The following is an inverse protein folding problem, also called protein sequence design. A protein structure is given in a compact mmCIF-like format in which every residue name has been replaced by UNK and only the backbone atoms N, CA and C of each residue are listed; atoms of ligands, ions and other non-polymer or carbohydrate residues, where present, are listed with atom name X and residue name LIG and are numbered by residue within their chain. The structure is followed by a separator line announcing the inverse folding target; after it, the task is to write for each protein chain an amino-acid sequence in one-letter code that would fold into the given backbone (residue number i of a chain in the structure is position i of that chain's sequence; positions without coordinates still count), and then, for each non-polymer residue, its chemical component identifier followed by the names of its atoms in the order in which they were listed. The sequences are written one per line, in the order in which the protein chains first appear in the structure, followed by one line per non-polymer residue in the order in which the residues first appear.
data_IF_815420895220
#
_entry.id   IF_815420895220
#
_cell.length_a   1.000
_cell.length_b   1.000
_cell.length_c   1.000
_cell.angle_alpha   90.00
_cell.angle_beta   90.00
_cell.angle_gamma   90.00
#
_symmetry.space_group_name_H-M   'P 1'
#
loop_
_entity.id
_entity.type
_entity.pdbx_description
1 polymer ?
#
# COMPACT_ATOMS: atom_id res chain seq x y z
N UNK A 1 25.49 -39.49 8.70
CA UNK A 1 25.73 -38.86 8.10
C UNK A 1 24.18 -38.80 6.71
N UNK A 2 24.10 -39.73 6.33
CA UNK A 2 23.35 -39.74 5.42
C UNK A 2 21.66 -39.41 6.11
N UNK A 3 21.25 -39.94 7.61
CA UNK A 3 20.20 -39.13 7.88
C UNK A 3 19.93 -38.05 7.94
N UNK A 4 21.09 -37.05 8.18
CA UNK A 4 21.35 -35.42 8.47
C UNK A 4 21.28 -34.60 6.90
N UNK A 5 21.33 -35.47 6.11
CA UNK A 5 21.22 -35.47 4.96
C UNK A 5 19.71 -35.26 4.12
N UNK A 6 19.21 -36.33 4.60
CA UNK A 6 17.79 -36.73 4.05
C UNK A 6 16.72 -35.46 4.68
N UNK A 7 17.14 -35.10 6.23
CA UNK A 7 16.42 -34.72 6.97
C UNK A 7 16.58 -33.29 6.45
N UNK A 8 17.65 -32.26 5.74
CA UNK A 8 18.04 -31.79 5.38
C UNK A 8 16.63 -31.43 4.21
N UNK A 9 16.81 -32.45 3.28
CA UNK A 9 15.97 -32.38 2.06
C UNK A 9 14.69 -32.73 2.18
N UNK A 10 14.21 -33.04 3.72
CA UNK A 10 12.88 -32.90 3.85
C UNK A 10 12.34 -31.87 4.40
N UNK A 11 13.19 -31.07 5.31
CA UNK A 11 13.34 -29.90 5.49
C UNK A 11 13.10 -28.53 4.82
N UNK A 12 13.76 -28.77 3.48
CA UNK A 12 13.62 -28.21 2.52
C UNK A 12 13.18 -28.42 1.40
N UNK A 13 12.46 -29.00 1.03
CA UNK A 13 11.02 -29.57 0.32
C UNK A 13 9.58 -28.97 1.08
N UNK A 14 10.11 -29.52 2.13
CA UNK A 14 8.51 -28.62 3.06
C UNK A 14 8.59 -27.28 3.02
N UNK A 15 9.80 -26.91 3.62
CA UNK A 15 9.53 -25.19 3.83
C UNK A 15 9.27 -24.44 2.06
N UNK A 16 10.15 -25.16 0.94
CA UNK A 16 9.62 -24.61 -0.09
C UNK A 16 7.82 -24.70 -0.43
N UNK A 17 7.67 -26.39 0.21
CA UNK A 17 5.89 -26.44 -0.66
C UNK A 17 5.25 -24.78 0.37
N UNK A 18 5.48 -24.43 1.40
CA UNK A 18 5.07 -23.26 1.97
C UNK A 18 5.17 -22.35 1.50
N UNK A 19 6.48 -22.04 0.12
CA UNK A 19 6.70 -21.18 -0.45
C UNK A 19 7.63 -20.05 0.28
N UNK A 20 8.58 -20.52 0.93
CA UNK A 20 9.59 -20.04 1.94
C UNK A 20 10.89 -20.42 1.45
N UNK A 21 11.32 -19.34 0.89
CA UNK A 21 12.96 -19.29 0.48
C UNK A 21 14.58 -19.73 1.00
N UNK A 22 14.50 -20.72 2.11
CA UNK A 22 15.65 -21.14 2.75
C UNK A 22 16.40 -20.16 1.90
N UNK A 23 17.66 -19.46 2.66
CA UNK A 23 19.25 -19.00 2.51
C UNK A 23 20.12 -19.79 1.96
N UNK A 24 19.57 -20.95 2.46
CA UNK A 24 20.42 -22.64 2.02
C UNK A 24 20.67 -23.16 0.44
N UNK A 25 19.21 -22.46 -0.05
CA UNK A 25 19.19 -23.12 -1.63
C UNK A 25 19.52 -22.00 -2.63
N UNK A 26 19.49 -20.73 -2.05
CA UNK A 26 20.03 -19.73 -2.90
C UNK A 26 20.19 -18.51 -1.71
N UNK A 27 21.63 -17.65 -1.53
CA UNK A 27 21.72 -16.64 -0.59
C UNK A 27 20.97 -15.53 -1.36
N UNK A 28 20.72 -14.69 -0.10
CA UNK A 28 20.18 -13.40 -0.47
C UNK A 28 21.20 -12.40 -1.87
N UNK A 29 22.39 -12.78 -1.55
CA UNK A 29 23.55 -11.61 -2.03
C UNK A 29 23.56 -12.48 -3.51
N UNK A 30 23.48 -13.72 -3.19
CA UNK A 30 23.75 -14.11 -5.08
C UNK A 30 22.09 -14.24 -5.77
N UNK A 31 21.10 -13.91 -5.47
CA UNK A 31 19.49 -13.72 -6.01
C UNK A 31 19.92 -11.93 -6.51
N UNK A 32 20.48 -11.56 -5.23
CA UNK A 32 20.61 -9.88 -5.69
C UNK A 32 21.60 -9.64 -7.27
N UNK A 33 22.84 -10.19 -6.72
CA UNK A 33 23.88 -10.15 -8.11
C UNK A 33 22.79 -10.74 -9.51
N UNK A 34 22.26 -11.45 -9.39
CA UNK A 34 21.62 -12.26 -10.68
C UNK A 34 20.69 -11.25 -11.03
N UNK A 35 19.91 -10.30 -10.35
CA UNK A 35 18.67 -9.44 -10.64
C UNK A 35 19.77 -8.55 -11.25
N UNK A 36 20.66 -7.93 -10.55
CA UNK A 36 21.44 -6.81 -10.94
C UNK A 36 22.08 -7.05 -12.47
N UNK A 37 22.56 -8.13 -12.27
CA UNK A 37 23.29 -8.41 -14.06
C UNK A 37 21.95 -9.00 -14.97
N UNK A 38 20.60 -9.07 -14.73
CA UNK A 38 19.31 -9.02 -15.64
C UNK A 38 19.01 -7.82 -16.02
N UNK A 39 19.20 -6.88 -15.08
CA UNK A 39 18.11 -5.57 -15.39
C UNK A 39 18.01 -4.70 -16.16
N UNK A 40 19.22 -4.87 -16.96
CA UNK A 40 18.91 -4.33 -18.23
C UNK A 40 18.53 -4.96 -19.54
N UNK A 41 17.80 -6.29 -19.47
CA UNK A 41 16.91 -7.12 -19.82
C UNK A 41 15.47 -6.71 -19.90
N UNK A 42 15.01 -5.84 -18.77
CA UNK A 42 13.57 -5.44 -18.58
C UNK A 42 13.42 -4.78 -19.06
N UNK A 43 11.67 -4.55 -19.44
CA UNK A 43 11.19 -3.51 -19.97
C UNK A 43 11.02 -2.10 -19.31
N UNK A 44 10.98 -0.85 -19.96
CA UNK A 44 11.24 0.06 -19.18
C UNK A 44 9.98 0.71 -18.32
N UNK A 45 9.11 0.00 -18.73
CA UNK A 45 7.50 0.32 -17.80
C UNK A 45 7.42 -0.42 -16.74
N UNK A 46 8.18 -1.58 -16.01
CA UNK A 46 8.31 -2.35 -15.10
C UNK A 46 9.55 -1.66 -14.38
N UNK A 47 8.79 -1.67 -13.17
CA UNK A 47 10.15 -1.97 -12.07
C UNK A 47 10.44 -2.90 -11.00
N UNK A 48 11.71 -3.08 -10.79
CA UNK A 48 11.81 -4.20 -8.90
C UNK A 48 11.00 -3.37 -7.74
N UNK A 49 10.17 -4.32 -7.05
CA UNK A 49 9.90 -3.05 -5.94
C UNK A 49 10.37 -3.34 -4.57
N UNK A 50 11.93 -3.30 -4.84
CA UNK A 50 12.99 -2.87 -4.03
C UNK A 50 14.10 -2.14 -4.88
N UNK A 51 14.94 -1.48 -3.88
CA UNK A 51 16.29 -1.40 -5.06
C UNK A 51 16.93 -2.18 -5.08
N UNK A 52 17.76 -2.14 -6.40
CA UNK A 52 18.70 -3.22 -6.79
C UNK A 52 20.35 -3.03 -6.08
N UNK A 53 20.46 -3.07 -4.77
CA UNK A 53 21.14 -3.07 -3.64
C UNK A 53 21.64 -3.85 -2.50
N UNK A 54 23.08 -4.34 -2.98
CA UNK A 54 23.25 -5.72 -1.52
C UNK A 54 22.95 -5.05 -0.40
N UNK A 55 21.97 -3.83 0.23
CA UNK A 55 20.91 -3.98 1.52
C UNK A 55 19.78 -4.49 1.46
N UNK A 56 19.26 -4.44 0.26
CA UNK A 56 17.87 -4.87 -0.02
C UNK A 56 17.76 -6.46 -0.48
N UNK A 57 18.90 -7.29 -0.19
CA UNK A 57 19.12 -8.39 -0.90
C UNK A 57 18.45 -9.12 -0.04
N UNK A 58 18.02 -9.03 1.54
CA UNK A 58 17.34 -9.81 2.37
C UNK A 58 15.73 -9.38 1.93
N UNK A 59 15.46 -8.51 1.59
CA UNK A 59 13.73 -7.91 1.53
C UNK A 59 13.61 -8.53 -0.12
N UNK A 60 14.71 -8.39 -1.22
CA UNK A 60 14.34 -9.20 -2.34
C UNK A 60 13.89 -10.57 -1.99
N UNK A 61 14.84 -11.68 -0.91
CA UNK A 61 14.40 -12.79 -0.80
C UNK A 61 12.53 -13.13 -0.16
N UNK A 62 12.43 -12.32 0.54
CA UNK A 62 11.02 -12.23 1.04
C UNK A 62 10.13 -11.66 0.17
N UNK A 63 10.35 -10.92 -0.53
CA UNK A 63 9.83 -10.35 -1.63
C UNK A 63 9.09 -11.57 -2.90
N UNK A 64 10.07 -12.21 -3.07
CA UNK A 64 10.11 -13.22 -4.33
C UNK A 64 8.90 -14.45 -4.06
N UNK A 65 8.64 -14.86 -4.78
CA UNK A 65 7.46 -16.55 -4.57
C UNK A 65 8.32 -17.81 -4.84
N UNK A 66 8.76 -18.61 -4.49
CA UNK A 66 9.08 -20.00 -4.58
C UNK A 66 8.17 -20.73 -5.28
N UNK A 67 8.42 -21.37 -6.00
CA UNK A 67 7.61 -22.66 -6.98
C UNK A 67 8.88 -23.91 -7.11
N UNK A 68 8.17 -25.13 -6.38
CA UNK A 68 9.34 -26.51 -6.80
C UNK A 68 8.83 -27.42 -7.67
N UNK A 69 9.03 -27.67 -8.68
CA UNK A 69 8.81 -28.49 -9.30
C UNK A 69 9.62 -29.99 -9.31
N UNK A 70 9.31 -31.10 -9.45
CA UNK A 70 10.43 -32.38 -9.68
C UNK A 70 9.62 -32.83 -11.07
N UNK A 71 10.57 -33.02 -11.59
CA UNK A 71 10.89 -33.93 -13.44
C UNK A 71 11.79 -34.77 -13.30
N UNK A 72 11.63 -35.75 -13.91
CA UNK A 72 12.32 -37.01 -13.64
C UNK A 72 13.67 -36.94 -12.72
N UNK A 73 13.12 -37.31 -11.55
CA UNK A 73 14.06 -36.94 -10.45
C UNK A 73 15.28 -35.64 -9.95
N UNK A 74 14.60 -34.72 -10.84
CA UNK A 74 15.42 -33.56 -10.46
C UNK A 74 14.43 -32.64 -9.88
N UNK A 75 15.00 -32.30 -8.78
CA UNK A 75 14.06 -31.27 -8.10
C UNK A 75 14.54 -29.59 -8.62
N UNK A 76 13.48 -28.77 -8.88
CA UNK A 76 13.82 -27.41 -9.64
C UNK A 76 13.02 -26.59 -8.66
N UNK A 77 13.93 -25.43 -8.86
CA UNK A 77 13.52 -23.97 -8.01
C UNK A 77 13.01 -23.36 -8.91
N UNK A 78 12.00 -22.34 -8.86
CA UNK A 78 11.76 -21.47 -9.65
C UNK A 78 11.68 -20.41 -8.67
N UNK A 79 12.24 -19.05 -8.63
CA UNK A 79 11.88 -17.90 -8.32
C UNK A 79 11.22 -17.06 -9.05
N UNK A 80 10.18 -16.74 -8.86
CA UNK A 80 9.18 -15.75 -9.28
C UNK A 80 9.37 -14.49 -8.79
N UNK A 81 10.28 -13.63 -9.31
CA UNK A 81 10.49 -12.01 -8.97
C UNK A 81 9.61 -11.09 -9.51
N UNK A 82 9.00 -10.52 -8.27
CA UNK A 82 7.39 -9.84 -8.69
C UNK A 82 7.87 -8.30 -9.79
N UNK A 83 7.10 -7.79 -10.59
CA UNK A 83 7.89 -6.28 -11.36
C UNK A 83 6.40 -5.84 -10.96
N UNK A 84 6.84 -4.40 -10.46
CA UNK A 84 5.67 -3.69 -10.07
C UNK A 84 5.53 -2.28 -10.87
N UNK A 85 3.86 -2.22 -11.16
CA UNK A 85 3.35 -0.71 -11.49
C UNK A 85 2.99 -0.30 -10.33
N UNK A 86 3.44 0.92 -10.31
CA UNK A 86 3.15 2.07 -8.46
C UNK A 86 1.69 2.33 -9.19
N UNK A 87 1.03 1.74 -8.04
CA UNK A 87 -0.31 2.46 -7.65
C UNK A 87 -0.88 2.64 -6.57
N UNK A 88 -1.55 4.06 -5.79
CA UNK A 88 -1.72 4.78 -4.98
C UNK A 88 -3.13 4.47 -4.66
N UNK A 89 -3.05 3.89 -3.02
CA UNK A 89 -4.29 3.79 -2.84
C UNK A 89 -5.21 5.32 -1.87
N UNK A 90 -6.39 5.45 -2.04
CA UNK A 90 -6.72 7.05 -2.07
C UNK A 90 -7.98 7.06 -1.03
N UNK A 91 -8.28 8.12 0.06
CA UNK A 91 -9.25 7.72 0.98
C UNK A 91 -10.27 8.61 0.21
N UNK A 92 -11.43 8.63 0.19
CA UNK A 92 -12.11 9.85 -0.03
C UNK A 92 -12.45 10.85 0.81
N UNK A 93 -12.36 11.99 1.38
CA UNK A 93 -12.41 12.76 2.15
C UNK A 93 -13.84 13.45 2.62
N UNK A 94 -14.67 12.70 3.45
CA UNK A 94 -15.91 13.34 3.92
C UNK A 94 -16.31 14.69 3.36
N UNK A 95 -17.41 15.14 2.66
CA UNK A 95 -17.99 16.54 2.43
C UNK A 95 -18.62 16.81 3.65
N UNK A 96 -18.46 18.07 4.35
CA UNK A 96 -19.08 18.69 5.37
C UNK A 96 -20.90 18.91 4.52
N UNK A 97 -21.64 19.22 5.05
CA UNK A 97 -22.91 19.70 4.89
C UNK A 97 -23.53 20.05 6.04
N UNK A 98 -23.23 20.42 7.49
CA UNK A 98 -23.42 21.08 8.17
C UNK A 98 -21.95 20.86 9.63
N UNK A 99 -22.38 21.75 10.54
CA UNK A 99 -21.37 21.71 11.44
C UNK A 99 -21.12 20.04 12.10
N UNK A 100 -21.74 19.59 12.12
CA UNK A 100 -21.41 18.13 12.90
C UNK A 100 -21.74 17.38 12.04
N UNK A 101 -22.56 17.56 10.87
CA UNK A 101 -22.86 16.34 9.30
C UNK A 101 -21.99 16.57 8.39
N UNK A 102 -21.54 15.34 7.96
CA UNK A 102 -21.11 15.25 6.93
C UNK A 102 -21.19 14.06 5.71
N UNK A 103 -21.18 14.14 4.57
CA UNK A 103 -21.73 13.29 3.67
C UNK A 103 -20.35 12.35 3.15
N UNK A 104 -20.40 11.64 2.90
CA UNK A 104 -19.69 10.15 2.84
C UNK A 104 -20.47 9.49 1.32
N UNK A 105 -19.65 8.99 0.67
CA UNK A 105 -19.89 8.03 -0.51
C UNK A 105 -19.36 6.44 0.82
N UNK A 106 -20.63 5.34 0.75
CA UNK A 106 -20.19 4.18 1.32
C UNK A 106 -19.42 3.66 0.28
N UNK A 107 -18.24 2.76 1.05
CA UNK A 107 -17.58 2.23 -0.13
C UNK A 107 -17.78 0.97 0.28
N UNK A 108 -18.59 0.53 1.33
CA UNK A 108 -19.31 -0.97 1.72
C UNK A 108 -17.75 -1.76 1.71
N UNK A 109 -17.13 -0.96 2.55
CA UNK A 109 -15.35 -2.10 2.89
C UNK A 109 -14.51 -1.76 2.06
N UNK A 110 -14.54 -1.27 0.92
CA UNK A 110 -13.87 -1.39 -0.47
C UNK A 110 -12.98 -0.38 -0.28
N UNK A 111 -11.10 -0.70 -1.31
CA UNK A 111 -10.07 -0.26 -0.98
C UNK A 111 -10.13 0.61 -2.43
N UNK A 112 -9.85 1.55 -2.63
CA UNK A 112 -9.71 2.59 -4.23
C UNK A 112 -8.46 2.11 -4.25
N UNK A 113 -7.92 1.19 -5.92
CA UNK A 113 -6.28 2.38 -5.87
C UNK A 113 -6.67 2.60 -7.19
N UNK A 114 -5.85 3.66 -7.86
CA UNK A 114 -5.55 4.36 -8.58
C UNK A 114 -4.44 4.66 -9.33
N UNK A 115 -3.92 4.17 -10.56
CA UNK A 115 -2.86 4.59 -10.66
C UNK A 115 -2.73 6.23 -10.97
N UNK A 116 -1.32 6.96 -11.29
CA UNK A 116 -1.02 8.09 -10.98
C UNK A 116 -1.41 9.13 -12.04
N UNK A 117 -2.46 8.78 -13.09
CA UNK A 117 -2.25 9.23 -14.41
C UNK A 117 -4.22 9.61 -13.97
N UNK A 118 -4.42 8.31 -12.93
CA UNK A 118 -5.91 8.83 -12.64
C UNK A 118 -6.64 7.80 -13.98
N UNK A 119 -6.28 7.18 -14.74
CA UNK A 119 -6.86 6.56 -15.71
C UNK A 119 -7.22 5.28 -15.12
N UNK A 120 -6.68 4.60 -14.41
CA UNK A 120 -7.00 3.31 -14.55
C UNK A 120 -6.81 3.34 -12.94
N UNK A 121 -8.24 2.10 -12.57
CA UNK A 121 -8.32 2.08 -11.37
C UNK A 121 -8.80 0.08 -11.18
N UNK A 122 -8.72 -0.38 -10.00
CA UNK A 122 -9.53 -1.05 -9.55
C UNK A 122 -10.05 -1.06 -7.72
N UNK A 123 -10.61 -2.05 -7.54
CA UNK A 123 -11.63 -1.87 -6.47
C UNK A 123 -11.02 -3.29 -4.98
N UNK A 124 -10.83 -3.07 -4.32
CA UNK A 124 -10.61 -4.47 -3.08
C UNK A 124 -10.74 -4.42 -1.66
N UNK A 125 -10.73 -5.33 -0.69
CA UNK A 125 -11.24 -5.36 0.10
C UNK A 125 -9.99 -5.66 1.24
N UNK A 126 -10.29 -5.45 2.49
CA UNK A 126 -9.27 -5.98 3.76
C UNK A 126 -8.68 -7.44 3.23
N UNK A 127 -9.65 -8.51 3.16
CA UNK A 127 -8.56 -9.37 2.84
C UNK A 127 -7.79 -9.73 1.86
N UNK A 128 -8.16 -9.45 0.75
CA UNK A 128 -7.16 -8.55 -0.62
C UNK A 128 -6.10 -8.06 -0.21
N UNK A 129 -6.15 -6.84 0.47
CA UNK A 129 -4.94 -6.72 1.31
C UNK A 129 -3.74 -7.57 2.18
N UNK A 130 -4.83 -8.18 2.76
CA UNK A 130 -4.16 -9.13 4.05
C UNK A 130 -3.35 -10.41 3.24
N UNK A 131 -3.61 -10.21 2.04
CA UNK A 131 -2.64 -11.56 0.98
C UNK A 131 -1.22 -10.48 0.62
N UNK A 132 -1.25 -9.45 0.55
CA UNK A 132 -0.05 -8.27 0.32
C UNK A 132 1.24 -8.73 0.96
N UNK A 133 2.68 -8.55 0.39
CA UNK A 133 3.78 -8.52 0.95
C UNK A 133 4.07 -7.18 1.46
N UNK A 134 4.22 -6.69 2.50
CA UNK A 134 4.69 -5.79 3.04
C UNK A 134 6.33 -5.28 2.96
N UNK A 135 6.80 -4.53 2.26
CA UNK A 135 7.70 -4.55 2.02
C UNK A 135 8.61 -3.06 3.03
N UNK A 136 7.84 -1.78 3.28
CA UNK A 136 7.67 -1.30 4.31
C UNK A 136 6.39 -0.94 4.80
N UNK A 137 6.82 -0.58 6.09
CA UNK A 137 5.59 0.69 6.39
C UNK A 137 4.75 1.49 5.28
N UNK A 138 3.40 1.23 4.99
CA UNK A 138 2.61 1.14 4.30
C UNK A 138 2.68 1.01 2.40
N UNK A 139 4.01 0.36 2.45
CA UNK A 139 4.52 -0.33 1.09
C UNK A 139 3.78 -1.72 1.23
N UNK A 140 3.19 -2.28 -0.08
CA UNK A 140 2.84 -3.20 -0.37
C UNK A 140 2.86 -3.71 -1.61
N UNK A 141 3.50 -4.87 -2.01
CA UNK A 141 3.75 -5.88 -3.17
C UNK A 141 2.19 -6.88 -3.22
N UNK A 142 1.40 -6.31 -4.03
CA UNK A 142 0.62 -7.17 -4.42
C UNK A 142 0.53 -8.02 -5.54
N UNK A 143 -0.54 -9.13 -5.54
CA UNK A 143 -0.58 -9.40 -6.71
C UNK A 143 -1.81 -8.68 -7.23
N UNK A 144 -1.71 -8.18 -8.22
CA UNK A 144 -2.73 -7.89 -9.53
C UNK A 144 -3.62 -8.68 -10.41
N UNK A 145 -4.85 -9.17 -9.40
CA UNK A 145 -5.64 -10.04 -9.97
C UNK A 145 -6.58 -9.90 -10.08
N UNK A 146 -7.38 -8.62 -9.98
CA UNK A 146 -8.04 -7.58 -9.82
C UNK A 146 -8.51 -7.10 -11.43
N UNK A 147 -9.80 -7.01 -12.34
CA UNK A 147 -9.72 -6.11 -13.70
C UNK A 147 -9.34 -4.83 -13.24
N UNK A 148 -8.37 -4.10 -14.03
CA UNK A 148 -7.98 -2.86 -14.14
C UNK A 148 -9.30 -2.39 -15.51
N UNK A 149 -9.61 -1.35 -14.48
CA UNK A 149 -11.08 -0.47 -15.68
C UNK A 149 -10.97 0.84 -15.43
N UNK A 150 -10.91 1.72 -16.80
CA UNK A 150 -11.21 2.83 -17.45
C UNK A 150 -11.64 3.60 -16.61
N UNK A 151 -11.03 5.03 -15.81
CA UNK A 151 -11.73 5.67 -15.30
C UNK A 151 -12.43 6.48 -16.36
N UNK A 152 -12.51 6.38 -17.52
CA UNK A 152 -13.08 6.95 -18.64
C UNK A 152 -14.51 6.36 -18.69
N UNK A 153 -14.00 5.74 -18.91
CA UNK A 153 -15.61 4.72 -19.48
C UNK A 153 -16.02 3.97 -18.34
N UNK A 154 -15.77 3.48 -17.00
CA UNK A 154 -16.38 3.06 -15.70
C UNK A 154 -17.29 3.89 -15.12
N UNK A 155 -17.86 4.02 -14.85
CA UNK A 155 -18.35 4.78 -13.63
C UNK A 155 -18.21 4.20 -12.07
N UNK A 156 -17.72 5.11 -11.52
CA UNK A 156 -17.27 5.13 -10.26
C UNK A 156 -17.40 6.21 -9.46
N UNK A 157 -18.38 5.87 -8.07
CA UNK A 157 -18.36 6.77 -7.54
C UNK A 157 -17.03 7.45 -6.44
N UNK A 158 -16.26 6.45 -6.40
CA UNK A 158 -15.10 7.56 -5.65
C UNK A 158 -14.10 7.78 -6.65
N UNK A 159 -13.77 7.72 -7.45
CA UNK A 159 -13.42 7.62 -8.92
C UNK A 159 -13.80 9.26 -9.26
N UNK A 160 -15.45 9.60 -9.49
CA UNK A 160 -15.92 10.56 -9.59
C UNK A 160 -16.02 11.92 -9.07
N UNK A 161 -15.72 11.21 -7.48
CA UNK A 161 -15.01 11.97 -6.80
C UNK A 161 -13.71 12.87 -6.53
N UNK A 162 -12.77 12.12 -6.75
CA UNK A 162 -11.28 12.63 -7.19
C UNK A 162 -11.80 13.23 -8.45
N UNK A 163 -12.32 13.41 -9.24
CA UNK A 163 -11.84 13.49 -10.92
C UNK A 163 -12.63 15.05 -10.84
N UNK A 164 -13.69 14.84 -10.38
CA UNK A 164 -14.79 16.31 -10.25
C UNK A 164 -14.76 16.94 -8.53
N UNK A 165 -14.63 18.27 -8.51
CA UNK A 165 -14.93 19.40 -7.77
C UNK A 165 -16.60 19.61 -7.43
N UNK A 166 -17.34 19.39 -8.78
CA UNK A 166 -18.65 19.04 -8.52
C UNK A 166 -19.35 18.25 -7.77
N UNK A 167 -20.98 18.25 -7.31
CA UNK A 167 -21.90 17.86 -6.98
C UNK A 167 -21.76 16.33 -7.20
N UNK A 168 -21.66 15.26 -6.09
CA UNK A 168 -21.40 13.96 -5.87
C UNK A 168 -23.11 13.63 -6.75
N UNK A 169 -22.66 12.59 -8.03
CA UNK A 169 -23.95 12.16 -8.25
C UNK A 169 -25.23 11.63 -7.03
N UNK A 170 -26.36 11.69 -8.26
CA UNK A 170 -27.37 11.39 -7.38
C UNK A 170 -27.49 9.83 -7.43
N UNK A 171 -26.92 8.91 -8.11
CA UNK A 171 -27.04 7.17 -8.29
C UNK A 171 -25.66 6.80 -7.40
N UNK A 172 -25.12 8.11 -6.75
CA UNK A 172 -24.30 7.14 -5.41
C UNK A 172 -25.15 7.53 -3.92
N UNK A 173 -24.58 6.37 -3.76
CA UNK A 173 -24.97 5.87 -2.59
C UNK A 173 -24.39 6.53 -1.60
N UNK A 174 -24.90 7.62 -0.80
CA UNK A 174 -24.82 8.55 0.10
C UNK A 174 -25.36 8.45 1.24
N UNK A 175 -24.24 8.77 2.41
CA UNK A 175 -24.63 8.89 3.81
C UNK A 175 -23.90 9.70 4.30
N UNK A 176 -25.02 10.06 5.46
CA UNK A 176 -24.82 11.44 6.16
C UNK A 176 -24.07 10.62 8.19
N UNK A 177 -22.91 11.15 8.29
CA UNK A 177 -22.82 10.64 9.53
C UNK A 177 -22.81 11.96 10.67
N UNK A 178 -22.70 12.07 11.87
CA UNK A 178 -22.92 12.90 12.17
C UNK A 178 -21.85 12.53 13.70
N UNK A 179 -20.79 13.61 13.54
CA UNK A 179 -19.74 13.35 14.49
C UNK A 179 -19.84 14.65 15.33
N UNK A 180 -20.22 14.08 16.76
CA UNK A 180 -19.78 14.37 18.07
C UNK A 180 -18.41 15.18 18.55
N UNK A 181 -17.84 14.53 17.93
CA UNK A 181 -16.33 14.51 18.98
C UNK A 181 -15.03 14.36 17.18
N UNK A 182 -14.27 15.52 18.10
CA UNK A 182 -13.11 15.80 17.07
C UNK A 182 -12.20 14.45 16.28
N UNK A 183 -12.38 14.14 15.32
CA UNK A 183 -11.82 13.08 14.52
C UNK A 183 -10.26 13.27 13.96
N UNK A 184 -9.26 12.53 14.04
CA UNK A 184 -8.07 12.58 13.93
C UNK A 184 -7.45 11.60 12.96
N UNK A 185 -6.89 11.78 11.62
CA UNK A 185 -6.26 10.49 10.90
C UNK A 185 -5.02 11.24 10.82
N UNK A 186 -3.49 10.23 10.99
CA UNK A 186 -2.22 10.19 11.30
C UNK A 186 -2.15 10.27 9.94
N UNK A 187 -1.72 11.06 9.30
CA UNK A 187 -1.15 10.69 7.61
C UNK A 187 0.68 10.40 7.74
N UNK A 188 1.20 10.85 6.88
CA UNK A 188 3.31 10.43 6.71
C UNK A 188 3.67 12.15 6.76
N UNK A 189 4.67 12.50 7.44
CA UNK A 189 5.64 13.86 7.43
C UNK A 189 4.75 14.72 8.12
N UNK A 190 4.39 13.99 9.56
CA UNK A 190 3.59 14.87 10.32
C UNK A 190 2.34 16.06 9.40
N UNK A 191 1.59 15.39 8.69
CA UNK A 191 0.09 15.38 8.43
C UNK A 191 -0.51 14.81 9.27
N UNK A 192 -1.81 15.70 9.51
CA UNK A 192 -2.85 14.96 9.75
C UNK A 192 -3.93 16.06 9.12
N UNK A 193 -5.08 14.39 8.57
CA UNK A 193 -6.28 15.12 8.43
C UNK A 193 -7.70 14.86 10.11
N UNK A 194 -7.63 16.10 9.95
CA UNK A 194 -9.04 16.34 11.64
C UNK A 194 -10.05 16.33 10.95
N UNK A 195 -11.06 16.01 11.98
CA UNK A 195 -12.39 16.69 11.74
C UNK A 195 -13.39 17.16 12.91
N UNK A 196 -12.75 18.25 13.12
CA UNK A 196 -13.43 19.64 14.43
C UNK A 196 -14.82 19.72 14.51
N UNK A 197 -16.33 19.41 15.41
CA UNK A 197 -17.12 19.51 14.82
C UNK A 197 -17.52 21.06 15.62
N UNK A 198 -16.59 21.46 16.69
CA UNK A 198 -17.01 23.09 17.19
C UNK A 198 -15.37 23.44 17.42
N UNK A 199 -15.35 24.83 17.53
CA UNK A 199 -13.58 25.07 17.03
C UNK A 199 -13.04 24.96 17.94
N UNK A 200 -11.94 24.02 17.78
CA UNK A 200 -10.77 23.71 18.89
C UNK A 200 -9.75 24.59 18.79
N UNK A 201 -9.31 25.36 19.63
CA UNK A 201 -7.58 25.59 19.75
C UNK A 201 -6.54 24.68 19.79
N UNK A 202 -5.47 24.46 19.26
CA UNK A 202 -4.53 23.33 19.09
C UNK A 202 -3.15 23.92 19.62
N UNK A 203 -2.46 23.96 20.48
CA UNK A 203 -0.92 24.57 20.40
C UNK A 203 -0.02 23.58 19.58
N UNK A 204 0.98 24.31 18.64
CA UNK A 204 1.83 23.70 17.83
C UNK A 204 2.96 24.04 18.71
N UNK A 205 3.92 23.29 19.18
CA UNK A 205 5.34 23.78 19.88
C UNK A 205 6.16 22.92 18.80
N UNK A 206 7.44 24.09 18.33
CA UNK A 206 8.52 24.00 17.95
C UNK A 206 9.53 24.28 18.05
N UNK A 207 10.62 23.80 18.40
CA UNK A 207 12.16 23.83 18.95
C UNK A 207 12.41 25.12 18.55
N UNK A 208 12.15 25.80 17.30
CA UNK A 208 13.06 27.16 16.96
C UNK A 208 12.22 28.21 16.82
N UNK A 209 10.75 28.13 18.50
CA UNK A 209 9.76 29.26 17.79
C UNK A 209 9.07 29.04 19.44
N UNK A 210 8.35 30.31 19.38
CA UNK A 210 7.18 29.85 20.48
C UNK A 210 6.38 29.47 20.30
N UNK A 211 5.86 28.84 20.96
CA UNK A 211 4.21 28.00 20.91
C UNK A 211 3.50 28.80 20.09
N UNK A 212 2.91 28.38 18.53
CA UNK A 212 1.39 29.03 18.31
C UNK A 212 0.17 28.25 18.60
N UNK A 213 -0.15 29.11 19.16
CA UNK A 213 -2.27 28.82 19.07
C UNK A 213 -2.99 28.97 17.56
N UNK A 214 -3.42 27.42 17.12
CA UNK A 214 -4.19 27.73 15.62
C UNK A 214 -5.65 27.04 16.02
N UNK A 215 -6.55 28.24 15.59
CA UNK A 215 -7.72 27.46 15.96
C UNK A 215 -8.18 26.63 14.67
N UNK A 216 -8.64 25.41 14.82
CA UNK A 216 -9.12 24.75 13.56
C UNK A 216 -10.42 24.43 13.97
N UNK A 217 -11.13 24.21 12.88
CA UNK A 217 -12.87 24.63 12.12
C UNK A 217 -12.92 23.55 11.27
N UNK A 218 -14.39 22.48 11.35
CA UNK A 218 -14.46 21.94 10.51
C UNK A 218 -13.78 20.93 10.01
N UNK A 219 -13.37 20.54 8.77
CA UNK A 219 -12.21 19.75 8.14
C UNK A 219 -11.08 20.49 7.67
N UNK A 220 -9.78 19.64 7.39
CA UNK A 220 -8.81 20.17 7.33
C UNK A 220 -7.47 19.26 6.93
N UNK A 221 -6.30 19.61 6.36
CA UNK A 221 -5.33 19.07 6.94
C UNK A 221 -4.51 19.50 6.98
N UNK A 222 -3.39 19.13 8.52
CA UNK A 222 -3.14 19.97 9.27
C UNK A 222 -1.37 19.27 8.92
N UNK A 223 -0.60 20.17 8.41
CA UNK A 223 1.07 19.81 8.01
C UNK A 223 1.72 20.53 8.86
N UNK A 224 2.51 19.56 9.89
CA UNK A 224 3.32 20.29 10.95
C UNK A 224 5.09 20.08 10.20
N UNK A 225 5.92 20.80 10.63
CA UNK A 225 7.16 20.92 10.26
C UNK A 225 7.43 19.44 10.89
N UNK A 226 8.92 18.87 10.87
CA UNK A 226 9.60 17.87 11.28
C UNK A 226 10.11 18.33 12.76
N UNK A 227 10.14 19.68 13.40
CA UNK A 227 11.05 20.31 13.99
C UNK A 227 9.45 20.57 14.90
N UNK A 228 8.40 20.42 14.74
CA UNK A 228 7.19 20.29 15.55
C UNK A 228 6.59 19.67 16.06
N UNK A 229 5.39 19.87 16.88
CA UNK A 229 4.90 18.83 17.89
C UNK A 229 3.46 19.44 18.08
N UNK A 230 2.00 18.72 18.23
CA UNK A 230 0.64 19.44 18.02
C UNK A 230 0.00 18.58 18.46
#
# INVERSE_FOLDING_TARGET
MLQRRLDLLIDRVGNAQRGVLQPQIISPYSLMEALMQSASALPGDVTFPFPLSKDSAYLALRVCNLQLYVSNGVLAYVIHVPMVNRVQFLIPIPKPVDQTKFLFVDTRNSFLWIDKARQYYFMTDKYWLDTCKEVNIRVYVCKQDQPLLSSQVHENCMVKLLQSRESISPSCEKRIAELSDSVWTQLENNERIYFIPTSEGIAILCNDRNPAEVALTWIGKLRMNTNCRG
#
